data_IF_838992276212
#
_entry.id   IF_838992276212
#
_cell.length_a   1.000
_cell.length_b   1.000
_cell.length_c   1.000
_cell.angle_alpha   90.00
_cell.angle_beta   90.00
_cell.angle_gamma   90.00
#
_symmetry.space_group_name_H-M   'P 1'
#
loop_
_entity.id
_entity.type
_entity.pdbx_description
1 polymer ?
#
# COMPACT_ATOMS: atom_id res chain seq x y z
N UNK A 1 11.68 28.97 17.00
CA UNK A 1 11.99 27.36 16.95
C UNK A 1 11.59 26.90 16.02
N UNK A 2 11.59 27.03 14.58
CA UNK A 2 11.21 26.24 13.73
C UNK A 2 11.48 24.49 13.79
N UNK A 3 10.63 23.83 14.34
CA UNK A 3 11.34 22.23 13.86
C UNK A 3 11.48 21.55 12.82
N UNK A 4 12.56 21.46 12.73
CA UNK A 4 12.86 20.73 11.03
C UNK A 4 11.74 19.35 10.84
N UNK A 5 11.57 19.50 9.46
CA UNK A 5 10.48 18.84 9.20
C UNK A 5 11.40 17.30 9.14
N UNK A 6 10.71 16.01 10.02
CA UNK A 6 11.34 15.16 9.58
C UNK A 6 11.17 14.43 8.37
N UNK A 7 12.01 13.68 7.80
CA UNK A 7 12.09 13.06 6.42
C UNK A 7 11.02 11.98 6.73
N UNK A 8 10.63 12.01 5.67
CA UNK A 8 9.70 10.83 5.59
C UNK A 8 10.24 9.21 5.85
N UNK A 9 11.23 9.01 5.52
CA UNK A 9 12.12 7.88 5.75
C UNK A 9 12.12 7.56 7.00
N UNK A 10 13.01 8.92 7.35
CA UNK A 10 12.84 8.64 9.21
C UNK A 10 12.12 8.92 9.88
N UNK A 11 10.81 9.03 10.28
CA UNK A 11 9.17 9.36 10.39
C UNK A 11 9.26 7.46 10.29
N UNK A 12 9.48 7.59 9.04
CA UNK A 12 8.68 5.54 9.00
C UNK A 12 9.95 4.64 9.84
N UNK A 13 10.91 4.98 10.07
CA UNK A 13 11.67 3.89 10.45
C UNK A 13 11.91 4.42 12.05
N UNK A 14 11.55 5.57 12.81
CA UNK A 14 10.84 5.92 14.09
C UNK A 14 9.79 5.20 14.18
N UNK A 15 8.47 4.67 13.77
CA UNK A 15 7.38 4.38 13.72
C UNK A 15 7.56 2.77 13.93
N UNK A 16 8.39 1.92 12.75
CA UNK A 16 8.67 0.84 13.03
C UNK A 16 9.51 0.54 14.16
N UNK A 17 10.39 1.08 14.54
CA UNK A 17 11.22 0.79 15.74
C UNK A 17 10.69 1.05 17.26
N UNK A 18 9.68 1.98 17.29
CA UNK A 18 8.15 2.24 18.30
C UNK A 18 7.60 0.92 18.22
N UNK A 19 6.66 0.84 17.29
CA UNK A 19 5.85 -0.84 16.92
C UNK A 19 6.88 -2.01 17.21
N UNK A 20 7.75 -2.06 16.65
CA UNK A 20 8.15 -2.96 17.34
C UNK A 20 8.56 -3.37 18.75
N UNK A 21 9.19 -2.45 19.33
CA UNK A 21 9.68 -1.88 20.95
C UNK A 21 8.50 -2.12 21.99
N UNK A 22 7.38 -1.70 22.04
CA UNK A 22 6.41 -1.64 21.86
C UNK A 22 5.01 -1.92 21.63
N UNK A 23 4.81 -3.17 21.48
CA UNK A 23 3.83 -3.97 20.84
C UNK A 23 2.05 -3.64 20.53
N UNK A 24 2.21 -3.40 22.61
CA UNK A 24 0.60 -2.78 22.66
C UNK A 24 0.61 -1.11 22.58
N UNK A 25 1.54 -0.33 21.76
CA UNK A 25 1.49 1.00 21.54
C UNK A 25 0.66 1.25 20.97
N UNK A 26 -0.43 2.49 21.13
CA UNK A 26 -1.00 3.41 20.15
C UNK A 26 -0.91 4.33 19.22
N UNK A 27 -0.70 4.47 18.13
CA UNK A 27 -0.45 5.46 17.58
C UNK A 27 -1.19 6.68 17.47
N UNK A 28 -0.97 7.94 17.70
CA UNK A 28 -2.17 9.01 17.68
C UNK A 28 -1.45 9.97 16.44
N UNK A 29 -2.53 10.76 15.70
CA UNK A 29 -1.64 11.97 15.41
C UNK A 29 -0.77 11.19 13.71
N UNK A 30 -1.14 10.05 13.17
CA UNK A 30 -0.54 9.74 11.75
C UNK A 30 -1.38 10.65 10.65
N UNK A 31 -2.22 10.43 10.89
CA UNK A 31 -3.12 11.28 9.64
C UNK A 31 -2.52 12.61 9.28
N UNK A 32 -2.14 13.66 9.80
CA UNK A 32 -1.07 14.58 9.44
C UNK A 32 0.22 14.47 8.62
N UNK A 33 0.61 12.88 8.65
CA UNK A 33 1.50 12.90 8.39
C UNK A 33 1.85 12.39 6.90
N UNK A 34 0.17 11.57 6.93
CA UNK A 34 -0.57 11.07 5.56
C UNK A 34 -0.97 12.41 4.22
N UNK A 35 -1.27 13.22 5.17
CA UNK A 35 -1.86 14.95 4.55
C UNK A 35 -0.62 15.57 3.90
N UNK A 36 0.64 15.45 4.60
CA UNK A 36 1.81 15.91 3.83
C UNK A 36 2.30 15.91 2.07
N UNK A 37 2.98 17.08 1.72
CA UNK A 37 2.49 17.14 0.01
C UNK A 37 3.79 16.17 -0.23
N UNK A 38 4.74 15.61 0.49
CA UNK A 38 6.00 14.75 0.32
C UNK A 38 5.79 13.24 0.81
N UNK A 39 4.47 13.37 1.47
CA UNK A 39 3.94 11.71 1.52
C UNK A 39 3.75 11.62 0.37
N UNK A 40 2.59 12.51 -0.21
CA UNK A 40 1.33 12.51 -0.93
C UNK A 40 1.96 12.34 -2.63
N UNK A 41 3.50 12.79 -2.45
CA UNK A 41 4.34 12.75 -3.71
C UNK A 41 5.16 11.71 -3.58
N UNK A 42 5.32 11.09 -2.95
CA UNK A 42 5.97 9.72 -2.70
C UNK A 42 4.92 9.02 -3.47
N UNK A 43 3.73 8.82 -2.84
CA UNK A 43 2.73 8.02 -2.87
C UNK A 43 2.58 8.04 -4.45
N UNK A 44 2.55 9.73 -5.07
CA UNK A 44 2.42 9.91 -6.72
C UNK A 44 3.33 8.91 -7.43
N UNK A 45 4.67 9.21 -7.26
CA UNK A 45 5.80 8.69 -8.10
C UNK A 45 5.63 7.05 -7.33
N UNK A 46 5.55 6.44 -6.62
CA UNK A 46 5.30 4.96 -6.49
C UNK A 46 4.25 4.48 -7.50
N UNK A 47 2.98 5.22 -7.49
CA UNK A 47 2.17 4.92 -8.61
C UNK A 47 2.11 4.95 -9.97
N UNK A 48 3.22 5.96 -10.15
CA UNK A 48 3.71 6.51 -12.00
C UNK A 48 4.43 5.23 -12.09
N UNK A 49 5.47 4.75 -11.25
CA UNK A 49 6.63 3.62 -11.63
C UNK A 49 5.44 2.64 -11.80
N UNK A 50 4.44 2.74 -11.67
CA UNK A 50 3.77 0.91 -11.28
C UNK A 50 2.92 0.79 -13.13
N UNK A 51 3.13 2.04 -13.34
CA UNK A 51 2.02 2.76 -14.75
C UNK A 51 0.82 1.90 -15.25
N UNK A 52 -0.14 1.60 -13.81
CA UNK A 52 -1.51 0.79 -14.05
C UNK A 52 -2.36 1.82 -14.53
N UNK A 53 -2.84 1.15 -15.66
CA UNK A 53 -4.59 1.49 -16.38
C UNK A 53 -5.16 2.59 -15.72
N UNK A 54 -5.65 3.70 -16.19
CA UNK A 54 -6.36 4.31 -15.80
C UNK A 54 -7.56 4.11 -15.16
N UNK A 55 -8.78 4.80 -14.32
CA UNK A 55 -9.50 4.63 -13.40
C UNK A 55 -10.88 4.73 -14.00
N UNK A 56 -11.87 5.03 -13.44
CA UNK A 56 -13.32 5.72 -13.70
C UNK A 56 -13.11 6.45 -14.81
N UNK A 57 -12.36 7.65 -14.22
CA UNK A 57 -12.45 8.82 -14.70
C UNK A 57 -11.70 8.89 -16.21
N UNK A 58 -10.77 8.11 -16.46
CA UNK A 58 -10.10 7.93 -17.75
C UNK A 58 -8.88 8.69 -17.44
N UNK A 59 -8.37 9.26 -16.35
CA UNK A 59 -6.90 10.46 -16.23
C UNK A 59 -5.74 9.18 -16.18
N UNK A 60 -5.42 9.77 -17.26
CA UNK A 60 -3.69 8.66 -17.10
C UNK A 60 -3.02 9.74 -16.77
N UNK A 61 -1.68 9.01 -16.22
CA UNK A 61 -0.21 9.78 -15.72
C UNK A 61 0.33 10.42 -16.64
N UNK A 62 0.57 10.23 -18.22
CA UNK A 62 0.57 11.74 -19.09
C UNK A 62 -0.37 13.08 -18.95
N UNK A 63 -1.49 12.49 -18.35
CA UNK A 63 -2.46 13.85 -18.32
C UNK A 63 -2.32 14.67 -17.37
N UNK A 64 -1.97 13.94 -16.50
CA UNK A 64 -1.54 14.94 -14.80
C UNK A 64 -0.27 15.28 -15.29
N UNK A 65 0.89 14.59 -15.62
CA UNK A 65 2.13 15.45 -15.94
C UNK A 65 1.75 16.76 -17.10
N UNK A 66 1.13 16.83 -17.98
CA UNK A 66 0.97 17.88 -18.69
C UNK A 66 0.02 18.90 -17.73
N UNK A 67 -0.62 18.57 -17.15
CA UNK A 67 -1.33 19.48 -16.45
C UNK A 67 -0.34 20.20 -15.11
N UNK A 68 0.52 19.50 -14.75
CA UNK A 68 1.39 20.08 -13.45
C UNK A 68 0.53 18.64 -12.60
N UNK A 69 1.41 17.60 -11.81
CA UNK A 69 1.41 16.67 -10.67
C UNK A 69 0.94 17.44 -9.44
N UNK A 70 2.13 18.71 -9.44
CA UNK A 70 1.71 18.98 -8.12
C UNK A 70 0.03 19.92 -7.83
N UNK A 71 -0.36 20.29 -8.80
CA UNK A 71 -1.93 20.65 -8.85
C UNK A 71 -2.96 19.72 -8.16
N UNK A 72 -2.60 18.31 -8.59
CA UNK A 72 -3.13 17.34 -8.26
C UNK A 72 -3.22 16.87 -6.50
N UNK A 73 -1.92 17.07 -6.38
CA UNK A 73 -1.31 16.70 -5.30
C UNK A 73 -1.91 17.35 -4.07
N UNK A 74 -1.80 18.96 -4.28
CA UNK A 74 -2.67 20.01 -3.57
C UNK A 74 -3.87 20.06 -3.03
N UNK A 75 -4.35 19.46 -4.49
CA UNK A 75 -5.74 19.36 -4.32
C UNK A 75 -6.39 17.87 -3.38
N UNK A 76 -5.50 16.78 -3.54
CA UNK A 76 -6.42 15.64 -2.56
C UNK A 76 -5.88 16.05 -0.95
N UNK A 77 -4.52 16.77 -1.09
CA UNK A 77 -3.81 17.43 0.28
C UNK A 77 -5.05 18.28 1.07
N UNK A 78 -5.88 18.82 0.20
CA UNK A 78 -6.68 19.95 0.77
C UNK A 78 -8.26 19.39 1.28
N UNK A 79 -8.70 18.51 0.39
CA UNK A 79 -9.65 17.49 0.56
C UNK A 79 -9.17 16.34 1.80
N UNK A 80 -8.00 16.42 1.74
CA UNK A 80 -7.72 15.48 3.19
C UNK A 80 -7.67 16.08 4.42
N UNK A 81 -7.51 17.18 4.32
CA UNK A 81 -6.78 18.24 5.65
C UNK A 81 -8.65 18.37 5.63
N UNK A 82 -9.45 18.79 4.86
CA UNK A 82 -10.89 19.30 4.76
C UNK A 82 -11.72 18.27 5.24
N UNK A 83 -10.93 17.24 5.07
CA UNK A 83 -12.14 16.08 5.58
C UNK A 83 -13.47 16.16 4.10
N UNK A 84 -12.63 15.91 3.11
CA UNK A 84 -14.25 16.30 1.99
C UNK A 84 -13.63 15.22 0.95
N UNK A 85 -12.58 14.54 1.40
CA UNK A 85 -11.76 13.94 0.52
C UNK A 85 -12.93 12.64 -0.04
N UNK A 86 -13.78 12.21 -1.10
CA UNK A 86 -14.31 10.86 -1.47
C UNK A 86 -13.83 10.20 -2.55
N UNK A 87 -13.41 8.77 -2.30
CA UNK A 87 -12.79 8.30 -3.69
C UNK A 87 -13.74 7.76 -4.68
N UNK A 88 -13.10 7.80 -5.76
CA UNK A 88 -14.14 7.44 -6.94
C UNK A 88 -14.21 5.70 -6.86
N UNK A 89 -15.20 5.14 -7.37
CA UNK A 89 -15.80 3.97 -8.27
C UNK A 89 -14.45 3.42 -8.56
N UNK A 90 -14.11 2.11 -8.45
CA UNK A 90 -13.25 1.87 -9.30
C UNK A 90 -13.67 0.99 -10.35
N UNK A 91 -12.94 1.32 -11.64
CA UNK A 91 -13.26 0.76 -12.53
C UNK A 91 -13.39 -1.31 -12.65
N UNK A 92 -14.25 -1.62 -13.34
CA UNK A 92 -14.04 -3.24 -13.44
C UNK A 92 -13.37 -3.25 -14.41
N UNK A 93 -12.88 -4.61 -14.06
CA UNK A 93 -11.66 -5.12 -15.69
C UNK A 93 -12.31 -6.81 -15.55
N UNK A 94 -12.82 -7.32 -16.57
CA UNK A 94 -13.20 -8.85 -16.62
C UNK A 94 -12.04 -8.91 -16.99
N UNK A 95 -11.15 -10.08 -16.28
CA UNK A 95 -9.64 -10.94 -17.27
C UNK A 95 -10.41 -12.49 -17.45
N UNK A 96 -10.49 -13.00 -18.63
CA UNK A 96 -10.63 -14.65 -18.55
C UNK A 96 -9.28 -14.87 -17.84
N UNK A 97 -9.39 -16.46 -17.20
CA UNK A 97 -8.88 -17.20 -16.46
C UNK A 97 -8.62 -18.42 -17.11
N UNK A 98 -7.71 -19.44 -17.20
CA UNK A 98 -7.78 -20.83 -17.48
C UNK A 98 -9.08 -21.64 -17.06
N UNK A 99 -9.73 -22.56 -17.91
CA UNK A 99 -10.59 -23.17 -17.42
C UNK A 99 -12.30 -22.61 -17.65
N UNK A 100 -12.23 -21.38 -18.64
CA UNK A 100 -13.35 -20.70 -18.69
C UNK A 100 -13.92 -19.77 -17.40
N UNK A 101 -13.32 -19.68 -15.89
CA UNK A 101 -13.48 -18.67 -15.07
C UNK A 101 -13.20 -17.38 -15.62
N UNK A 102 -13.62 -15.94 -15.03
CA UNK A 102 -13.71 -14.66 -14.91
C UNK A 102 -12.97 -14.24 -13.95
N UNK A 103 -11.82 -13.21 -13.80
CA UNK A 103 -11.46 -12.54 -12.80
C UNK A 103 -11.29 -10.99 -13.19
N UNK A 104 -12.30 -10.73 -11.94
CA UNK A 104 -12.57 -9.00 -12.04
C UNK A 104 -11.49 -8.75 -11.46
N UNK A 105 -10.84 -7.25 -12.37
CA UNK A 105 -9.75 -6.43 -11.52
C UNK A 105 -10.37 -4.87 -11.00
N UNK A 106 -10.12 -4.84 -9.79
CA UNK A 106 -10.59 -3.06 -10.01
C UNK A 106 -9.80 -2.05 -9.76
N UNK A 107 -9.99 -1.77 -10.70
CA UNK A 107 -8.77 -0.36 -10.95
C UNK A 107 -9.20 1.09 -10.57
N UNK A 108 -8.53 1.41 -9.01
CA UNK A 108 -8.99 2.70 -8.57
C UNK A 108 -8.19 3.63 -9.64
N UNK A 109 -9.23 5.05 -9.63
CA UNK A 109 -8.48 6.52 -10.04
C UNK A 109 -7.16 6.37 -9.86
N UNK A 110 -5.77 7.52 -10.27
CA UNK A 110 -4.57 7.64 -10.20
C UNK A 110 -4.94 8.48 -8.80
N UNK A 111 -5.75 9.12 -8.70
CA UNK A 111 -5.80 10.29 -7.02
C UNK A 111 -6.21 9.25 -6.42
N UNK A 112 -6.71 8.36 -5.89
CA UNK A 112 -7.49 7.08 -5.07
C UNK A 112 -6.34 6.48 -4.80
N UNK A 113 -5.65 5.72 -5.76
CA UNK A 113 -4.21 5.28 -5.82
C UNK A 113 -3.02 6.07 -4.91
N UNK A 114 -2.95 7.27 -5.17
CA UNK A 114 -1.91 8.18 -4.59
C UNK A 114 -2.46 7.97 -2.87
N UNK A 115 -3.75 8.72 -2.71
CA UNK A 115 -4.30 8.56 -1.18
C UNK A 115 -3.96 7.29 -0.87
N UNK A 116 -4.49 6.31 -1.01
CA UNK A 116 -3.95 4.63 -0.54
C UNK A 116 -2.62 4.53 -0.72
N UNK A 117 -1.67 5.06 -1.67
CA UNK A 117 -0.14 4.94 -1.46
C UNK A 117 0.22 5.82 -0.14
N UNK A 118 -0.41 7.03 -0.06
CA UNK A 118 0.08 7.59 1.07
C UNK A 118 -0.13 6.95 2.77
N UNK A 119 -1.50 6.83 2.27
CA UNK A 119 -1.81 5.47 4.06
C UNK A 119 -1.05 4.65 4.09
N UNK A 120 -0.68 3.68 2.97
CA UNK A 120 0.00 2.50 3.01
C UNK A 120 1.52 3.08 3.40
N UNK A 121 2.08 4.23 2.85
CA UNK A 121 3.33 4.16 3.90
C UNK A 121 3.96 4.74 4.89
N UNK A 122 3.14 5.69 5.68
CA UNK A 122 2.62 5.49 7.28
C UNK A 122 2.04 4.48 8.18
N UNK A 123 1.59 3.45 7.51
CA UNK A 123 0.78 2.21 8.57
C UNK A 123 1.54 1.39 8.35
N UNK A 124 2.57 0.94 6.95
CA UNK A 124 3.07 -0.13 6.38
C UNK A 124 4.12 -0.42 7.68
N UNK A 125 5.32 0.76 8.13
CA UNK A 125 6.28 0.57 9.46
C UNK A 125 5.02 -0.28 10.85
N UNK A 126 4.22 -0.14 10.61
CA UNK A 126 3.34 -1.08 12.12
C UNK A 126 3.37 -2.06 11.99
N UNK A 127 2.45 -2.13 10.52
CA UNK A 127 2.23 -4.22 10.23
C UNK A 127 3.48 -4.80 9.89
N UNK A 128 4.58 -3.94 9.39
CA UNK A 128 5.58 -4.66 9.33
C UNK A 128 6.70 -5.02 10.56
N UNK A 129 6.25 -4.12 11.76
CA UNK A 129 7.04 -4.88 12.93
C UNK A 129 5.79 -6.04 13.43
N UNK A 130 5.17 -6.12 13.10
CA UNK A 130 4.01 -7.39 13.86
C UNK A 130 3.96 -8.31 13.09
N UNK A 131 4.26 -8.35 11.77
CA UNK A 131 4.67 -9.44 11.01
C UNK A 131 5.33 -10.63 11.30
N UNK A 132 4.80 -11.83 11.24
CA UNK A 132 5.60 -13.03 11.68
C UNK A 132 6.82 -12.96 10.85
N UNK A 133 8.10 -14.14 11.13
CA UNK A 133 9.05 -14.45 10.11
C UNK A 133 9.28 -15.17 8.64
N UNK A 134 7.72 -15.76 9.00
CA UNK A 134 7.63 -16.64 7.97
C UNK A 134 6.62 -16.53 7.35
N UNK A 135 6.24 -14.96 6.86
CA UNK A 135 5.39 -14.01 6.46
C UNK A 135 6.30 -13.39 5.74
N UNK A 136 5.92 -13.86 3.88
CA UNK A 136 6.86 -13.67 2.96
C UNK A 136 5.97 -12.18 1.91
N UNK A 137 4.36 -12.21 1.97
CA UNK A 137 3.58 -11.87 0.56
C UNK A 137 3.56 -10.51 0.45
N UNK A 138 3.90 -9.57 -0.71
CA UNK A 138 3.72 -8.35 -0.18
C UNK A 138 4.57 -7.60 1.06
N UNK A 139 5.71 -7.87 1.45
CA UNK A 139 6.28 -7.03 2.13
C UNK A 139 7.59 -6.66 1.54
N UNK A 140 8.10 -5.76 1.75
CA UNK A 140 9.52 -5.24 1.69
C UNK A 140 10.28 -5.73 1.89
N UNK A 141 11.10 -5.86 1.12
CA UNK A 141 12.88 -6.96 1.07
C UNK A 141 12.35 -8.05 1.54
N UNK A 142 11.10 -8.90 0.79
CA UNK A 142 10.81 -10.14 0.84
C UNK A 142 11.00 -10.59 -0.23
N UNK A 143 11.37 -11.83 -0.82
CA UNK A 143 10.87 -12.20 -2.40
C UNK A 143 10.51 -13.80 -1.97
N UNK A 144 9.75 -14.40 -3.15
CA UNK A 144 9.80 -15.56 -3.41
C UNK A 144 10.59 -16.34 -3.06
N UNK A 145 12.28 -16.47 -3.64
CA UNK A 145 12.97 -17.44 -3.00
C UNK A 145 13.10 -17.00 -1.89
N UNK A 146 13.04 -16.25 -0.73
CA UNK A 146 12.91 -16.64 0.49
C UNK A 146 11.99 -17.86 1.11
N UNK A 147 10.97 -17.59 0.55
CA UNK A 147 9.40 -18.33 0.79
C UNK A 147 9.71 -19.72 0.46
N UNK A 148 10.37 -19.83 -0.57
CA UNK A 148 10.74 -21.06 -1.30
C UNK A 148 12.17 -21.69 -0.64
N UNK A 149 13.32 -21.25 -0.03
CA UNK A 149 14.26 -21.69 0.64
C UNK A 149 14.04 -21.82 2.15
N UNK A 150 12.88 -21.24 2.76
CA UNK A 150 12.43 -21.24 4.19
C UNK A 150 11.41 -22.95 3.99
N UNK A 151 10.67 -23.10 2.69
CA UNK A 151 10.04 -24.50 2.36
C UNK A 151 10.94 -25.95 2.54
N UNK A 152 12.36 -25.34 1.97
CA UNK A 152 13.41 -26.44 1.14
C UNK A 152 14.08 -27.22 2.59
N UNK A 153 14.43 -25.38 3.84
CA UNK A 153 15.03 -25.97 4.90
C UNK A 153 13.93 -26.91 6.00
N UNK A 154 12.66 -26.39 5.89
CA UNK A 154 11.60 -27.38 6.62
C UNK A 154 11.81 -28.76 6.40
N UNK A 155 11.57 -29.18 4.35
CA UNK A 155 12.18 -30.78 4.09
C UNK A 155 12.90 -31.41 4.54
N UNK A 156 14.57 -30.49 4.83
CA UNK A 156 15.51 -31.29 5.15
C UNK A 156 15.38 -31.96 6.61
N UNK A 157 14.48 -30.42 7.62
CA UNK A 157 14.32 -30.27 9.00
C UNK A 157 13.14 -31.99 9.14
N UNK A 158 13.14 -32.53 8.35
CA UNK A 158 11.80 -33.52 8.27
C UNK A 158 10.50 -33.39 8.46
N UNK A 159 10.33 -31.92 8.23
CA UNK A 159 8.69 -31.45 8.64
C UNK A 159 8.10 -31.87 6.97
N UNK A 160 7.32 -33.31 7.31
CA UNK A 160 6.63 -33.51 5.64
C UNK A 160 5.15 -33.39 5.64
N UNK A 161 4.57 -32.78 7.14
CA UNK A 161 2.91 -32.79 7.09
C UNK A 161 2.79 -31.29 6.79
N UNK A 162 2.42 -30.78 5.51
CA UNK A 162 1.84 -29.51 4.89
C UNK A 162 0.58 -29.54 5.78
N UNK A 163 -0.05 -28.34 6.16
CA UNK A 163 -1.73 -27.89 6.04
C UNK A 163 -1.37 -26.36 5.25
N UNK A 164 -2.64 -26.91 4.19
CA UNK A 164 -2.92 -25.79 3.06
C UNK A 164 -4.13 -24.90 3.78
N UNK A 165 -4.39 -23.85 4.15
CA UNK A 165 -5.55 -22.72 4.47
C UNK A 165 -5.24 -21.46 3.78
N UNK A 166 -6.44 -21.32 2.87
CA UNK A 166 -6.97 -20.13 2.25
C UNK A 166 -8.38 -19.22 2.80
N UNK A 167 -8.20 -18.50 2.77
CA UNK A 167 -9.35 -17.75 3.35
C UNK A 167 -10.56 -17.53 2.52
N UNK A 168 -11.44 -18.08 1.99
CA UNK A 168 -12.93 -17.69 0.97
C UNK A 168 -13.33 -16.31 0.94
N UNK A 169 -12.69 -15.74 0.05
CA UNK A 169 -13.39 -13.84 -0.43
C UNK A 169 -13.22 -12.99 0.65
N UNK A 170 -12.01 -13.31 1.18
CA UNK A 170 -11.76 -12.60 2.43
C UNK A 170 -11.53 -10.56 2.18
N UNK A 171 -11.14 -10.18 1.35
CA UNK A 171 -10.90 -8.90 0.61
C UNK A 171 -12.73 -8.70 0.05
N UNK A 172 -13.14 -9.24 -0.54
CA UNK A 172 -15.03 -8.97 -0.58
C UNK A 172 -15.62 -9.08 0.47
N UNK A 173 -15.10 -9.48 2.10
CA UNK A 173 -15.92 -9.59 2.50
C UNK A 173 -16.05 -8.26 4.07
N UNK A 174 -14.67 -7.63 3.10
CA UNK A 174 -14.48 -6.47 4.38
C UNK A 174 -14.75 -5.02 3.68
N UNK A 175 -15.91 -5.18 4.75
CA UNK A 175 -17.01 -4.18 4.63
C UNK A 175 -16.32 -2.39 5.06
#
# INVERSE_FOLDING_TARGET
MTKASIDLQDLRRRIYVKAKAEPSWRFWGLYVHVCKTETLREAYEMAKKNDGAPGVDGVTFEAIEAQGADALLEQIRDELIGRTYKPLPARRQAIPKDGGKVRVLSIPAIRDRVAQGALKLILEPIFEADFQPGSFGYRPKRTAHDAVQRVAEAIVQQKTRVLDFDLRSYLDAVS
#
